data_IF_659563861884
#
_entry.id   IF_659563861884
#
_cell.length_a   1.000
_cell.length_b   1.000
_cell.length_c   1.000
_cell.angle_alpha   90.00
_cell.angle_beta   90.00
_cell.angle_gamma   90.00
#
_symmetry.space_group_name_H-M   'P 1'
#
loop_
_entity.id
_entity.type
_entity.pdbx_description
1 polymer ?
#
# COMPACT_ATOMS: atom_id res chain seq x y z
N UNK A 1 29.32 -38.95 -3.96
CA UNK A 1 27.93 -39.44 -3.19
C UNK A 1 27.24 -37.89 -3.48
N UNK A 2 26.22 -38.26 -4.30
CA UNK A 2 25.66 -36.93 -4.76
C UNK A 2 23.74 -37.43 -4.61
N UNK A 3 22.98 -36.18 -3.82
CA UNK A 3 21.78 -36.92 -3.49
C UNK A 3 21.24 -36.13 -4.53
N UNK A 4 19.91 -37.32 -4.81
CA UNK A 4 18.69 -36.93 -6.06
C UNK A 4 17.83 -35.83 -4.84
N UNK A 5 17.46 -35.49 -5.58
CA UNK A 5 16.12 -34.30 -5.51
C UNK A 5 15.69 -34.61 -6.79
N UNK A 6 14.14 -35.65 -6.75
CA UNK A 6 13.18 -36.02 -7.91
C UNK A 6 12.62 -34.58 -8.15
N UNK A 7 12.28 -33.57 -9.15
CA UNK A 7 10.68 -33.23 -9.70
C UNK A 7 9.93 -34.18 -10.49
N UNK A 8 8.27 -33.79 -9.62
CA UNK A 8 7.46 -34.39 -10.27
C UNK A 8 6.81 -34.02 -12.05
N UNK A 9 7.44 -34.85 -12.96
CA UNK A 9 6.95 -33.95 -14.02
C UNK A 9 5.16 -34.86 -14.34
N UNK A 10 4.05 -34.27 -14.43
CA UNK A 10 2.96 -34.98 -14.61
C UNK A 10 3.09 -34.69 -16.29
N UNK A 11 3.62 -35.69 -16.98
CA UNK A 11 3.14 -35.99 -18.50
C UNK A 11 1.77 -36.26 -19.33
N UNK A 12 1.23 -35.57 -19.60
CA UNK A 12 -0.12 -35.98 -20.78
C UNK A 12 1.37 -35.88 -21.98
N UNK A 13 0.63 -36.89 -22.91
CA UNK A 13 1.16 -37.41 -23.94
C UNK A 13 -0.03 -36.71 -25.46
N UNK A 14 0.19 -35.40 -25.46
CA UNK A 14 -0.29 -34.54 -26.66
C UNK A 14 1.03 -34.67 -27.60
N UNK A 15 1.21 -35.43 -28.62
CA UNK A 15 2.20 -35.58 -29.61
C UNK A 15 1.55 -34.46 -30.65
N UNK A 16 2.27 -33.27 -30.77
CA UNK A 16 2.72 -32.66 -31.80
C UNK A 16 4.49 -31.88 -31.28
N UNK A 17 5.27 -32.67 -32.63
CA UNK A 17 6.31 -32.08 -32.82
C UNK A 17 6.87 -30.75 -33.26
N UNK A 18 6.80 -29.96 -32.21
CA UNK A 18 6.81 -28.54 -32.67
C UNK A 18 8.50 -28.38 -32.34
N UNK A 19 9.29 -27.45 -33.08
CA UNK A 19 10.56 -28.17 -33.16
C UNK A 19 10.83 -26.69 -32.09
N UNK A 20 11.74 -27.31 -30.88
CA UNK A 20 11.88 -27.11 -29.64
C UNK A 20 12.90 -26.40 -29.90
N UNK A 21 13.24 -25.24 -30.41
CA UNK A 21 14.38 -23.90 -30.54
C UNK A 21 15.21 -23.99 -29.19
N UNK A 22 16.12 -25.27 -28.94
CA UNK A 22 16.76 -25.21 -27.37
C UNK A 22 17.80 -23.86 -27.70
N UNK A 23 17.91 -22.84 -27.01
CA UNK A 23 18.06 -21.62 -26.43
C UNK A 23 19.63 -22.32 -26.76
N UNK A 24 20.69 -21.98 -27.55
CA UNK A 24 21.82 -22.64 -27.09
C UNK A 24 22.62 -21.77 -26.25
N UNK A 25 22.19 -20.56 -25.66
CA UNK A 25 23.00 -19.70 -25.24
C UNK A 25 22.57 -20.09 -23.68
N UNK A 26 23.57 -20.76 -23.18
CA UNK A 26 23.68 -20.91 -22.03
C UNK A 26 24.01 -19.50 -21.00
N UNK A 27 23.37 -18.60 -20.88
CA UNK A 27 23.49 -17.52 -20.39
C UNK A 27 22.62 -17.91 -19.04
N UNK A 28 23.27 -17.90 -18.14
CA UNK A 28 22.36 -18.37 -17.18
C UNK A 28 21.58 -16.97 -16.77
N UNK A 29 20.16 -17.17 -16.79
CA UNK A 29 19.08 -15.64 -16.28
C UNK A 29 19.06 -15.68 -14.84
N UNK A 30 19.99 -14.35 -14.70
CA UNK A 30 19.52 -13.56 -13.46
C UNK A 30 18.49 -12.97 -13.26
N UNK A 31 17.43 -13.76 -12.39
CA UNK A 31 16.44 -13.50 -12.06
C UNK A 31 16.14 -12.64 -10.93
N UNK A 32 17.36 -12.31 -10.46
CA UNK A 32 16.66 -10.94 -9.53
C UNK A 32 16.51 -9.43 -10.63
N UNK A 33 17.83 -9.70 -12.01
CA UNK A 33 17.29 -8.70 -12.47
C UNK A 33 16.04 -8.42 -13.62
N UNK A 34 15.35 -9.46 -13.19
CA UNK A 34 14.14 -9.70 -14.53
C UNK A 34 13.71 -9.26 -13.41
N UNK A 35 13.56 -10.05 -12.04
CA UNK A 35 12.40 -8.99 -10.87
C UNK A 35 12.44 -7.24 -10.81
N UNK A 36 13.76 -7.21 -10.79
CA UNK A 36 13.85 -5.97 -10.67
C UNK A 36 13.69 -4.66 -11.59
N UNK A 37 13.54 -5.53 -12.87
CA UNK A 37 12.61 -4.81 -13.96
C UNK A 37 11.52 -4.32 -13.74
N UNK A 38 10.63 -5.03 -12.68
CA UNK A 38 8.97 -4.69 -12.79
C UNK A 38 9.15 -3.63 -11.56
N UNK A 39 10.26 -3.21 -10.67
CA UNK A 39 10.19 -2.60 -9.57
C UNK A 39 8.98 -1.38 -10.06
N UNK A 40 8.04 -1.35 -9.49
CA UNK A 40 7.07 0.67 -9.31
C UNK A 40 7.55 1.49 -9.29
N UNK A 41 7.88 2.32 -10.12
CA UNK A 41 8.64 3.58 -10.65
C UNK A 41 7.53 4.47 -10.40
N UNK A 42 7.51 5.39 -9.58
CA UNK A 42 6.55 6.95 -9.57
C UNK A 42 7.34 7.76 -9.68
N UNK A 43 6.80 8.97 -10.34
CA UNK A 43 7.49 10.27 -10.70
C UNK A 43 6.70 11.52 -10.00
N UNK A 44 5.54 11.42 -10.24
CA UNK A 44 4.19 12.12 -9.46
C UNK A 44 3.45 11.48 -8.45
N UNK A 45 2.70 12.46 -8.49
CA UNK A 45 1.86 12.53 -7.04
C UNK A 45 0.86 11.80 -7.80
N UNK A 46 0.49 10.54 -7.49
CA UNK A 46 -0.87 9.88 -8.16
C UNK A 46 -1.98 9.43 -7.16
N UNK A 47 -2.74 9.89 -6.11
CA UNK A 47 -3.72 9.48 -5.28
C UNK A 47 -4.16 8.07 -5.72
N UNK A 48 -4.02 7.56 -6.85
CA UNK A 48 -4.47 5.96 -7.45
C UNK A 48 -3.74 5.16 -7.24
N UNK A 49 -2.81 5.50 -6.64
CA UNK A 49 -1.72 4.21 -7.27
C UNK A 49 -0.59 4.60 -5.84
N UNK A 50 -0.85 4.99 -4.88
CA UNK A 50 0.30 5.04 -3.62
C UNK A 50 1.15 3.84 -4.06
N UNK A 51 1.93 3.02 -3.07
CA UNK A 51 2.79 2.40 -2.87
C UNK A 51 2.96 1.65 -1.34
N UNK A 52 2.23 0.48 -1.20
CA UNK A 52 2.34 -0.34 0.03
C UNK A 52 3.62 -1.35 0.38
N UNK A 53 4.07 -1.43 1.85
CA UNK A 53 4.86 -2.24 2.04
C UNK A 53 4.17 -3.12 3.18
N UNK A 54 5.18 -4.25 3.26
CA UNK A 54 4.19 -4.93 4.22
C UNK A 54 4.84 -6.33 4.40
N UNK A 55 4.63 -6.97 5.57
CA UNK A 55 5.53 -8.57 5.99
C UNK A 55 4.40 -9.84 6.50
N UNK A 56 3.42 -9.67 5.47
CA UNK A 56 1.92 -10.42 5.78
C UNK A 56 1.14 -10.23 6.84
N UNK A 57 1.83 -9.76 7.90
CA UNK A 57 1.12 -9.38 9.23
C UNK A 57 0.69 -7.68 9.73
N UNK A 58 1.50 -6.88 8.80
CA UNK A 58 1.40 -5.34 9.05
C UNK A 58 1.99 -4.98 7.61
N UNK A 59 0.81 -4.02 7.09
CA UNK A 59 0.86 -3.41 6.04
C UNK A 59 0.97 -1.61 5.79
N UNK A 60 1.80 -0.84 5.20
CA UNK A 60 2.30 0.75 5.45
C UNK A 60 1.44 1.38 4.04
N UNK A 61 0.84 1.60 3.48
CA UNK A 61 0.93 2.65 1.96
C UNK A 61 1.20 3.94 2.26
N UNK A 62 1.92 4.34 1.61
CA UNK A 62 3.15 5.53 1.05
C UNK A 62 2.24 6.10 0.36
N UNK A 63 2.72 7.70 0.64
CA UNK A 63 2.22 8.56 -0.65
C UNK A 63 3.79 8.74 -1.52
N UNK A 64 3.90 9.31 -2.08
CA UNK A 64 5.26 9.69 -2.72
C UNK A 64 6.33 10.15 -2.14
N UNK A 65 6.29 10.59 -0.69
CA UNK A 65 7.19 11.05 0.31
C UNK A 65 7.23 10.14 0.95
N UNK A 66 6.87 8.57 0.40
CA UNK A 66 7.45 7.57 1.57
C UNK A 66 7.06 7.48 2.68
N UNK A 67 6.15 8.54 3.13
CA UNK A 67 5.59 8.72 4.45
C UNK A 67 3.68 8.73 3.47
N UNK A 68 2.72 9.36 4.84
CA UNK A 68 1.60 9.51 5.22
C UNK A 68 1.51 11.04 5.10
N UNK A 69 2.35 11.76 4.42
CA UNK A 69 2.13 13.26 4.39
C UNK A 69 1.54 13.91 3.91
N UNK A 70 0.93 13.46 2.43
CA UNK A 70 -0.32 13.73 1.67
C UNK A 70 -1.76 13.34 1.88
N UNK A 71 -1.73 12.77 3.14
CA UNK A 71 -2.91 11.98 3.28
C UNK A 71 -4.09 12.61 2.76
N UNK A 72 -4.58 13.72 2.97
CA UNK A 72 -5.74 14.12 2.21
C UNK A 72 -5.99 13.94 1.06
N UNK A 73 -4.81 14.48 -0.15
CA UNK A 73 -4.72 14.69 -1.42
C UNK A 73 -5.38 12.84 -1.43
N UNK A 74 -4.55 11.83 -1.03
CA UNK A 74 -5.13 10.26 -1.36
C UNK A 74 -6.68 10.23 -0.61
N UNK A 75 -7.37 10.76 -0.04
CA UNK A 75 -7.89 10.60 0.79
C UNK A 75 -9.27 9.84 0.03
N UNK A 76 -9.37 10.67 -0.64
CA UNK A 76 -11.17 10.71 -1.69
C UNK A 76 -10.74 9.31 -2.36
N UNK A 77 -9.31 9.06 -3.07
CA UNK A 77 -9.05 7.60 -3.98
C UNK A 77 -8.76 6.39 -3.29
N UNK A 78 -7.66 6.41 -2.50
CA UNK A 78 -7.24 5.51 -2.11
C UNK A 78 -6.42 6.20 -0.14
N UNK A 79 -6.94 5.33 0.64
CA UNK A 79 -6.66 6.16 1.89
C UNK A 79 -5.31 5.55 2.45
N UNK A 80 -4.41 6.43 2.72
CA UNK A 80 -3.12 5.97 3.30
C UNK A 80 -2.93 4.99 4.27
N UNK A 81 -3.47 3.77 4.74
CA UNK A 81 -3.31 3.09 5.62
C UNK A 81 -1.93 2.31 6.39
N UNK A 82 -2.12 2.04 7.75
CA UNK A 82 -1.71 1.64 8.75
C UNK A 82 -2.34 0.37 8.74
N UNK A 83 -1.75 -1.16 8.34
CA UNK A 83 -3.26 -1.93 8.90
C UNK A 83 -1.97 -3.28 9.52
N UNK A 84 -2.46 -3.86 10.60
CA UNK A 84 -2.28 -5.33 11.00
C UNK A 84 -2.96 -6.11 10.82
N UNK A 85 -2.58 -7.53 10.93
CA UNK A 85 -2.98 -8.86 11.22
C UNK A 85 -4.41 -8.73 12.57
N UNK A 86 -3.67 -7.98 13.39
CA UNK A 86 -4.12 -8.66 14.91
C UNK A 86 -5.17 -6.84 14.48
N UNK A 87 -5.29 -5.93 14.42
CA UNK A 87 -5.66 -4.55 14.23
C UNK A 87 -7.28 -4.64 13.91
N UNK A 88 -7.98 -4.81 15.04
CA UNK A 88 -9.74 -5.36 14.58
C UNK A 88 -10.26 -3.99 15.68
N UNK A 89 -11.21 -3.68 14.90
CA UNK A 89 -12.08 -3.29 15.86
C UNK A 89 -13.62 -3.41 15.55
N UNK A 90 -14.09 -3.86 17.03
CA UNK A 90 -15.84 -3.47 16.64
C UNK A 90 -16.19 -2.46 18.05
N UNK A 91 -16.99 -1.68 17.45
CA UNK A 91 -18.26 -0.91 17.71
C UNK A 91 -19.22 -1.18 18.60
N UNK A 92 -19.52 -0.79 19.80
CA UNK A 92 -21.11 -1.14 20.38
C UNK A 92 -21.94 -0.96 19.83
N UNK A 93 -23.16 -2.06 19.88
CA UNK A 93 -24.18 -1.80 19.62
C UNK A 93 -25.12 -0.83 20.00
N UNK A 94 -26.27 0.09 19.49
CA UNK A 94 -27.17 0.37 20.67
C UNK A 94 -28.36 -0.36 20.64
N UNK A 95 -27.98 -1.52 21.46
CA UNK A 95 -28.68 -2.56 22.39
C UNK A 95 -28.15 -2.14 23.32
N UNK A 96 -29.42 -3.58 24.47
CA UNK A 96 -28.60 -3.86 25.65
C UNK A 96 -27.47 -5.06 25.85
N UNK A 97 -27.59 -5.88 24.69
CA UNK A 97 -26.62 -6.54 24.38
C UNK A 97 -25.07 -6.20 24.09
N UNK A 98 -25.39 -4.64 23.49
CA UNK A 98 -23.87 -4.43 22.94
C UNK A 98 -23.33 -4.56 21.73
N UNK A 99 -23.85 -5.72 20.95
CA UNK A 99 -23.58 -6.48 19.36
C UNK A 99 -24.97 -6.99 19.10
N UNK A 100 -24.52 -7.07 17.89
CA UNK A 100 -25.53 -7.47 16.98
C UNK A 100 -25.87 -9.38 16.42
N UNK A 101 -26.13 -10.18 15.85
CA UNK A 101 -25.38 -11.32 15.04
C UNK A 101 -26.47 -11.62 13.67
N UNK A 102 -25.96 -12.48 12.92
CA UNK A 102 -26.04 -12.67 11.54
C UNK A 102 -28.21 -13.17 11.85
N UNK A 103 -28.51 -13.86 13.15
CA UNK A 103 -29.84 -13.78 13.25
C UNK A 103 -30.53 -12.84 13.54
N UNK A 104 -30.37 -11.65 14.35
CA UNK A 104 -30.61 -10.60 14.79
C UNK A 104 -31.10 -9.71 13.03
N UNK A 105 -30.34 -10.11 12.00
CA UNK A 105 -30.91 -9.60 10.59
C UNK A 105 -31.93 -10.44 9.81
N UNK A 106 -32.45 -9.70 9.31
CA UNK A 106 -33.73 -10.01 8.42
C UNK A 106 -33.49 -10.01 7.04
N UNK A 107 -32.90 -12.15 6.92
CA UNK A 107 -32.41 -12.06 5.38
C UNK A 107 -33.24 -12.04 4.05
N UNK A 108 -32.51 -11.88 3.16
CA UNK A 108 -33.23 -11.54 2.12
C UNK A 108 -33.71 -12.88 1.16
N UNK A 109 -35.06 -13.47 0.79
CA UNK A 109 -35.16 -15.01 -0.07
C UNK A 109 -34.84 -14.84 -1.67
N UNK A 110 -34.38 -15.97 -2.23
CA UNK A 110 -34.10 -15.89 -3.48
C UNK A 110 -34.08 -17.29 -3.95
N UNK A 111 -34.74 -17.51 -4.77
CA UNK A 111 -35.33 -19.39 -5.57
C UNK A 111 -33.85 -19.14 -6.33
N UNK A 112 -32.74 -20.37 -6.33
CA UNK A 112 -31.96 -20.95 -6.37
C UNK A 112 -32.33 -22.52 -6.92
N UNK A 113 -32.28 -22.99 -8.08
CA UNK A 113 -32.44 -24.52 -8.27
C UNK A 113 -33.59 -25.18 -7.19
N UNK A 114 -34.33 -24.40 -7.07
CA UNK A 114 -35.78 -25.12 -6.78
C UNK A 114 -35.79 -25.43 -5.42
N UNK A 115 -34.79 -24.76 -4.53
CA UNK A 115 -34.76 -24.37 -3.32
C UNK A 115 -34.66 -22.70 -2.91
N UNK A 116 -35.69 -22.54 -1.84
CA UNK A 116 -34.71 -20.81 -1.59
C UNK A 116 -33.61 -20.94 -0.36
N UNK A 117 -32.80 -20.25 -0.92
CA UNK A 117 -31.60 -19.84 0.10
C UNK A 117 -32.12 -18.33 0.34
N UNK A 118 -31.32 -18.04 1.27
CA UNK A 118 -30.96 -16.62 1.85
C UNK A 118 -30.35 -15.97 2.23
N UNK A 119 -30.07 -14.41 1.87
CA UNK A 119 -28.72 -13.68 2.39
C UNK A 119 -29.06 -12.40 2.98
N UNK A 120 -28.40 -11.88 3.98
CA UNK A 120 -28.78 -10.57 4.08
C UNK A 120 -28.50 -9.76 2.97
N UNK A 121 -28.67 -9.43 2.26
CA UNK A 121 -28.77 -8.08 0.88
C UNK A 121 -29.42 -7.22 1.13
N UNK A 122 -30.90 -7.17 1.47
CA UNK A 122 -31.61 -5.94 1.00
C UNK A 122 -31.47 -5.06 2.83
N UNK A 123 -31.36 -3.76 2.51
CA UNK A 123 -31.73 -3.49 4.00
C UNK A 123 -32.96 -3.19 4.35
N UNK A 124 -33.70 -3.93 5.37
CA UNK A 124 -35.28 -3.96 5.36
C UNK A 124 -35.40 -3.06 6.25
N UNK A 125 -36.63 -2.23 6.26
CA UNK A 125 -36.94 -1.42 7.21
C UNK A 125 -37.20 -1.72 8.68
N UNK A 126 -37.22 -1.50 9.60
CA UNK A 126 -36.64 -1.54 11.26
C UNK A 126 -35.50 -2.56 11.36
N UNK A 127 -35.05 -2.65 10.94
CA UNK A 127 -34.06 -3.85 10.44
C UNK A 127 -32.39 -3.40 10.42
N UNK A 128 -32.53 -1.94 10.09
CA UNK A 128 -31.41 -1.23 9.70
C UNK A 128 -30.06 -1.40 10.42
N UNK A 129 -30.43 -1.39 12.15
CA UNK A 129 -29.30 -1.16 13.05
C UNK A 129 -28.50 -3.06 13.01
N UNK A 130 -29.08 -3.66 12.82
CA UNK A 130 -28.62 -5.14 13.19
C UNK A 130 -28.12 -5.13 11.64
N UNK A 131 -28.75 -4.94 10.47
CA UNK A 131 -28.00 -4.47 9.09
C UNK A 131 -27.06 -4.26 8.77
N UNK A 132 -26.26 -2.99 9.52
CA UNK A 132 -25.25 -2.22 8.90
C UNK A 132 -24.39 -2.53 10.26
N UNK A 133 -24.75 -2.72 11.70
CA UNK A 133 -23.89 -3.13 12.28
C UNK A 133 -23.25 -4.63 12.26
N UNK A 134 -23.63 -5.36 11.58
CA UNK A 134 -22.96 -7.22 11.52
C UNK A 134 -22.30 -6.91 10.13
N UNK A 135 -22.51 -6.10 9.15
CA UNK A 135 -21.78 -5.36 8.11
C UNK A 135 -20.75 -5.35 8.20
N UNK A 136 -20.53 -4.10 9.44
CA UNK A 136 -19.41 -2.98 9.76
C UNK A 136 -18.60 -3.81 10.68
N UNK A 137 -18.77 -5.07 11.47
CA UNK A 137 -18.25 -5.31 12.67
C UNK A 137 -17.66 -6.77 12.47
N UNK A 138 -16.79 -7.00 12.73
CA UNK A 138 -15.64 -6.17 13.03
C UNK A 138 -14.84 -5.92 11.91
N UNK A 139 -14.51 -4.70 12.06
CA UNK A 139 -13.56 -4.32 10.81
C UNK A 139 -12.13 -3.60 11.46
N UNK A 140 -11.53 -3.64 9.81
CA UNK A 140 -9.97 -3.50 10.44
C UNK A 140 -10.01 -1.99 10.57
N UNK A 141 -8.86 -1.81 11.63
CA UNK A 141 -8.96 -0.26 11.94
C UNK A 141 -7.01 0.31 11.61
N UNK A 142 -7.25 1.61 11.51
CA UNK A 142 -6.26 2.00 10.42
C UNK A 142 -5.59 2.79 12.06
N UNK A 143 -4.27 2.44 12.08
CA UNK A 143 -3.43 2.07 13.36
C UNK A 143 -3.08 3.63 13.66
N UNK A 144 -2.50 4.11 12.50
CA UNK A 144 -1.41 5.63 13.01
C UNK A 144 -1.38 5.95 11.20
N UNK A 145 -1.47 7.80 11.30
CA UNK A 145 -1.13 7.92 10.18
C UNK A 145 0.57 8.79 11.06
N UNK A 146 1.37 8.54 9.25
CA UNK A 146 2.83 9.20 10.24
C UNK A 146 3.43 9.94 9.04
N UNK A 147 3.29 11.23 8.96
CA UNK A 147 3.72 12.13 7.98
C UNK A 147 4.93 13.04 8.46
N UNK A 148 5.45 13.78 7.74
CA UNK A 148 6.22 14.58 7.43
C UNK A 148 6.28 15.90 7.53
N UNK A 149 6.07 16.78 8.37
CA UNK A 149 6.36 18.31 8.33
C UNK A 149 7.74 19.32 7.93
N UNK A 150 7.41 20.17 7.65
CA UNK A 150 8.82 20.95 7.51
C UNK A 150 8.54 22.52 7.74
N UNK A 151 9.61 22.99 9.16
CA UNK A 151 10.02 24.08 9.80
C UNK A 151 8.22 23.87 10.66
N UNK A 152 7.71 22.81 11.26
CA UNK A 152 6.53 23.08 11.99
C UNK A 152 5.08 23.34 10.59
N UNK A 153 5.46 23.13 9.61
CA UNK A 153 4.44 23.61 8.12
C UNK A 153 3.85 22.45 8.04
N UNK A 154 2.92 22.40 7.68
CA UNK A 154 2.47 20.83 7.08
C UNK A 154 2.73 20.79 5.49
N UNK A 155 3.19 19.74 4.70
CA UNK A 155 4.28 19.86 3.60
C UNK A 155 2.88 19.53 3.01
N UNK A 156 2.74 20.39 1.30
CA UNK A 156 1.38 20.67 0.75
C UNK A 156 1.79 19.99 -0.31
N UNK A 157 1.44 18.86 -1.41
CA UNK A 157 1.53 18.72 -2.83
C UNK A 157 2.13 19.50 -3.78
N UNK A 158 1.73 20.79 -4.31
CA UNK A 158 2.17 21.82 -4.85
C UNK A 158 3.70 22.60 -4.41
N UNK A 159 4.43 22.22 -2.96
CA UNK A 159 5.43 22.34 -2.89
C UNK A 159 6.57 21.20 -3.24
N UNK A 160 6.28 19.93 -3.63
CA UNK A 160 7.14 18.92 -3.85
C UNK A 160 7.27 18.31 -5.31
N UNK A 161 8.79 18.09 -5.81
CA UNK A 161 9.05 18.50 -7.02
C UNK A 161 10.20 17.92 -7.20
N UNK A 162 10.54 16.89 -8.55
CA UNK A 162 11.83 16.08 -8.45
C UNK A 162 11.86 14.94 -7.83
N UNK A 163 10.61 13.93 -8.20
CA UNK A 163 9.99 13.34 -7.29
C UNK A 163 10.69 11.58 -7.71
N UNK A 164 11.53 10.90 -7.31
CA UNK A 164 11.83 9.28 -7.38
C UNK A 164 11.14 8.57 -6.38
N UNK A 165 10.41 8.01 -6.83
CA UNK A 165 9.81 6.17 -5.79
C UNK A 165 9.79 5.29 -6.15
N UNK A 166 11.01 4.65 -5.86
CA UNK A 166 10.93 3.38 -6.29
C UNK A 166 10.60 1.98 -4.86
N UNK A 167 9.37 1.44 -5.44
CA UNK A 167 9.51 0.41 -4.43
C UNK A 167 10.54 -1.23 -5.00
N UNK A 168 11.36 -1.45 -3.97
CA UNK A 168 12.41 -2.73 -4.61
C UNK A 168 11.45 -3.96 -3.84
N UNK A 169 10.72 -4.56 -4.89
CA UNK A 169 9.99 -6.31 -4.31
C UNK A 169 10.88 -6.92 -4.32
N UNK A 170 12.10 -6.97 -4.67
CA UNK A 170 12.91 -8.26 -3.76
C UNK A 170 13.43 -8.42 -2.57
N UNK A 171 13.64 -6.73 -1.73
CA UNK A 171 13.83 -6.23 -0.65
C UNK A 171 12.60 -5.94 0.03
N UNK A 172 11.56 -5.68 -0.19
CA UNK A 172 10.18 -4.91 0.27
C UNK A 172 10.50 -3.61 0.68
N UNK A 173 11.84 -3.03 0.40
CA UNK A 173 11.97 -1.76 0.78
C UNK A 173 11.63 -0.72 -0.49
N UNK A 174 10.48 0.48 0.58
CA UNK A 174 10.27 1.74 -0.40
C UNK A 174 11.66 2.53 -0.23
N UNK A 175 11.74 2.91 -1.70
CA UNK A 175 12.63 4.35 -1.71
C UNK A 175 12.41 5.31 -1.84
N UNK A 176 12.22 6.77 -1.57
CA UNK A 176 11.60 7.66 -1.66
C UNK A 176 13.14 8.80 -1.85
N UNK A 177 12.51 9.36 -3.08
CA UNK A 177 13.36 10.55 -2.80
C UNK A 177 12.63 12.56 -3.71
N UNK A 178 12.82 12.85 -2.76
CA UNK A 178 11.85 14.08 -3.60
C UNK A 178 12.86 15.72 -2.98
N UNK A 179 12.40 16.63 -4.24
CA UNK A 179 12.52 18.39 -3.29
C UNK A 179 11.37 18.77 -2.96
N UNK A 180 12.13 19.89 -1.81
CA UNK A 180 10.91 20.72 -1.64
C UNK A 180 11.41 22.41 -2.37
N UNK A 181 10.50 22.74 -2.84
CA UNK A 181 10.47 24.14 -3.15
C UNK A 181 9.99 25.34 -2.25
N UNK A 182 10.80 26.36 -1.14
CA UNK A 182 10.64 26.64 0.00
C UNK A 182 10.79 28.04 -0.90
N UNK A 183 9.45 28.15 -1.61
CA UNK A 183 9.45 29.74 -1.82
C UNK A 183 9.64 30.54 -0.47
N UNK A 184 10.01 31.86 -0.77
CA UNK A 184 11.38 32.72 -0.16
C UNK A 184 10.25 33.99 0.89
N UNK A 185 9.32 33.28 1.31
CA UNK A 185 8.56 33.98 2.45
C UNK A 185 9.04 34.43 3.91
N UNK A 186 9.61 33.71 4.01
CA UNK A 186 10.88 33.27 5.76
C UNK A 186 12.28 34.38 5.15
N UNK A 187 11.61 35.00 5.78
CA UNK A 187 13.54 35.98 6.00
C UNK A 187 14.23 35.16 5.76
N UNK A 188 15.39 35.37 5.17
CA UNK A 188 16.54 34.81 5.20
C UNK A 188 17.12 35.21 6.37
N UNK A 189 16.98 33.50 6.99
CA UNK A 189 17.98 32.96 7.98
C UNK A 189 18.73 32.00 7.60
N UNK A 190 19.64 31.92 7.14
CA UNK A 190 20.86 31.23 6.61
C UNK A 190 20.93 30.26 7.19
N UNK A 191 20.77 29.08 6.81
CA UNK A 191 20.78 27.68 7.29
C UNK A 191 21.59 26.73 6.85
N UNK A 192 22.84 27.05 7.74
CA UNK A 192 23.80 26.26 7.65
C UNK A 192 23.66 24.70 7.76
N UNK A 193 23.96 23.87 7.11
CA UNK A 193 23.84 22.90 6.59
C UNK A 193 24.17 21.95 7.88
N UNK A 194 23.60 21.04 8.54
CA UNK A 194 24.04 19.87 9.91
C UNK A 194 24.17 18.33 8.77
N UNK A 195 25.53 18.46 7.69
CA UNK A 195 25.71 17.45 7.73
C UNK A 195 27.10 17.44 6.85
N UNK A 196 28.51 17.51 8.09
CA UNK A 196 29.57 16.65 8.36
C UNK A 196 30.10 18.09 7.73
N UNK A 197 31.23 18.19 8.39
CA UNK A 197 32.09 19.66 7.99
C UNK A 197 32.57 19.87 6.40
N UNK A 198 31.96 21.07 5.72
CA UNK A 198 32.70 21.50 4.95
C UNK A 198 31.89 22.48 4.34
N UNK A 199 32.10 24.13 4.45
CA UNK A 199 32.04 25.36 4.42
C UNK A 199 31.78 25.23 2.60
N UNK A 200 30.43 25.67 2.01
CA UNK A 200 30.56 26.50 0.62
C UNK A 200 29.27 27.32 0.52
N UNK A 201 29.83 29.01 0.04
CA UNK A 201 29.02 30.06 0.07
C UNK A 201 28.19 30.13 -1.11
N UNK A 202 27.85 29.35 -1.71
CA UNK A 202 26.73 29.16 -3.04
C UNK A 202 26.04 28.18 -2.61
N UNK A 203 25.14 28.20 -1.18
CA UNK A 203 24.02 27.33 -1.43
C UNK A 203 22.99 27.82 -2.31
N UNK A 204 22.89 27.52 -3.61
CA UNK A 204 21.37 26.47 -3.90
C UNK A 204 21.11 25.43 -2.76
N UNK A 205 19.33 25.74 -2.26
CA UNK A 205 19.43 25.19 -0.81
C UNK A 205 18.51 23.69 -1.57
N UNK A 206 19.77 22.56 -1.97
CA UNK A 206 19.08 21.57 -2.27
C UNK A 206 18.40 20.30 -1.08
N UNK A 207 17.09 21.18 -0.66
CA UNK A 207 16.34 20.41 0.21
C UNK A 207 16.11 18.81 -0.14
N UNK A 208 17.15 18.22 -0.59
CA UNK A 208 16.66 16.85 -1.09
C UNK A 208 16.50 15.85 0.11
N UNK A 209 15.06 15.51 0.22
CA UNK A 209 15.05 14.61 1.40
C UNK A 209 14.78 12.86 0.62
N UNK A 210 15.52 12.25 1.51
CA UNK A 210 15.48 10.90 1.07
C UNK A 210 14.84 9.88 2.26
N UNK A 211 13.86 8.97 2.18
CA UNK A 211 13.04 8.11 2.71
C UNK A 211 13.11 6.98 2.44
N UNK A 212 13.70 5.89 3.60
CA UNK A 212 13.67 4.24 3.75
C UNK A 212 12.47 3.99 4.24
N UNK A 213 11.39 3.58 3.57
CA UNK A 213 10.08 2.33 4.67
C UNK A 213 10.45 1.24 4.06
#
# INVERSE_FOLDING_TARGET
>A
MNNTHTYCNAQRPDARQGTVTTNTDNKLINRLDIIASFNPHLTDINPQSPLSVGNGRFCYTADITGMQTLYEEYSAETPLCTMAEWGWHTKKADNEKGFYTLDDVRMTPYNYCKRTVTYPRVKYEGNEAAYDWVRQNPHKFNLAKIGLYFHNEPIKAGSIYCINQTLDITTGILKSSFRLNVNSNNNVRTLNNIAADNINTNAIIDNLVTVYT
#
